data_IF_117225667687
#
_entry.id   IF_117225667687
#
_cell.length_a   1.000
_cell.length_b   1.000
_cell.length_c   1.000
_cell.angle_alpha   90.00
_cell.angle_beta   90.00
_cell.angle_gamma   90.00
#
_symmetry.space_group_name_H-M   'P 1'
#
loop_
_entity.id
_entity.type
_entity.pdbx_description
1 polymer ?
#
# COMPACT_ATOMS: atom_id res chain seq x y z
N UNK A 1 -18.38 -48.74 -34.20
CA UNK A 1 -16.46 -48.38 -33.78
C UNK A 1 -16.83 -47.22 -33.00
N UNK A 2 -16.93 -47.26 -31.88
CA UNK A 2 -16.90 -45.70 -31.04
C UNK A 2 -15.33 -45.37 -30.63
N UNK A 3 -14.83 -44.25 -30.83
CA UNK A 3 -14.09 -44.24 -30.40
C UNK A 3 -13.35 -43.31 -28.90
N UNK A 4 -12.67 -44.06 -28.04
CA UNK A 4 -12.84 -43.47 -26.40
C UNK A 4 -12.22 -42.38 -26.41
N UNK A 5 -13.15 -41.37 -26.22
CA UNK A 5 -12.34 -40.05 -25.70
C UNK A 5 -11.07 -40.13 -24.66
N UNK A 6 -9.75 -39.97 -24.84
CA UNK A 6 -9.25 -39.93 -23.69
C UNK A 6 -9.24 -38.85 -22.64
N UNK A 7 -9.69 -38.69 -21.76
CA UNK A 7 -10.09 -37.82 -20.93
C UNK A 7 -8.56 -37.67 -19.85
N UNK A 8 -7.78 -36.84 -20.37
CA UNK A 8 -6.30 -36.91 -19.55
C UNK A 8 -6.93 -35.76 -18.05
N UNK A 9 -6.88 -36.33 -17.01
CA UNK A 9 -6.94 -35.76 -15.91
C UNK A 9 -5.89 -34.51 -15.41
N UNK A 10 -5.96 -33.53 -15.80
CA UNK A 10 -4.94 -32.74 -15.44
C UNK A 10 -5.33 -32.45 -13.56
N UNK A 11 -4.06 -32.87 -13.35
CA UNK A 11 -4.30 -32.90 -11.81
C UNK A 11 -3.03 -30.82 -11.77
N UNK A 12 -4.36 -30.20 -11.19
CA UNK A 12 -3.96 -29.33 -10.42
C UNK A 12 -2.65 -29.30 -9.19
N UNK A 13 -1.14 -28.87 -9.62
CA UNK A 13 -0.10 -29.01 -8.70
C UNK A 13 -0.29 -27.81 -8.34
N UNK A 14 -0.57 -27.66 -6.95
CA UNK A 14 -0.22 -26.51 -6.30
C UNK A 14 0.79 -26.27 -5.34
N UNK A 15 1.95 -25.46 -5.71
CA UNK A 15 3.33 -25.83 -4.91
C UNK A 15 3.23 -23.77 -4.42
N UNK A 16 2.98 -23.99 -3.04
CA UNK A 16 3.89 -22.94 -2.01
C UNK A 16 5.33 -22.79 -1.18
N UNK A 17 6.06 -22.28 -1.60
CA UNK A 17 6.66 -21.57 -1.07
C UNK A 17 6.57 -20.44 -0.08
N UNK A 18 7.45 -20.80 1.25
CA UNK A 18 7.04 -19.61 2.22
C UNK A 18 8.19 -18.83 1.66
N UNK A 19 8.16 -17.25 1.51
CA UNK A 19 8.77 -16.26 1.25
C UNK A 19 10.37 -16.28 2.01
N UNK A 20 11.32 -16.54 1.65
CA UNK A 20 12.63 -16.51 2.05
C UNK A 20 12.18 -14.77 2.93
N UNK A 21 12.68 -14.66 4.20
CA UNK A 21 12.43 -13.41 4.66
C UNK A 21 13.58 -12.37 3.62
N UNK A 22 13.26 -10.62 3.57
CA UNK A 22 14.18 -10.31 2.86
C UNK A 22 14.49 -9.35 3.65
N UNK A 23 15.99 -9.10 4.11
CA UNK A 23 16.78 -8.65 5.36
C UNK A 23 17.33 -6.91 4.62
N UNK A 24 16.98 -5.89 5.20
CA UNK A 24 15.63 -5.91 5.72
C UNK A 24 14.35 -5.83 5.03
N UNK A 25 13.10 -6.55 6.17
CA UNK A 25 11.64 -6.96 5.38
C UNK A 25 11.17 -5.40 5.27
N UNK A 26 11.34 -5.25 3.76
CA UNK A 26 10.88 -3.53 2.63
C UNK A 26 9.37 -4.03 2.18
N UNK A 27 8.22 -3.59 2.67
CA UNK A 27 7.04 -3.07 1.97
C UNK A 27 7.61 -2.53 0.94
N UNK A 28 7.09 -2.34 -0.74
CA UNK A 28 7.04 -1.37 -1.48
C UNK A 28 5.75 -1.55 -2.48
N UNK A 29 5.18 -0.34 -2.41
CA UNK A 29 3.88 0.28 -3.10
C UNK A 29 4.51 1.00 -4.29
N UNK A 30 3.73 0.68 -5.82
CA UNK A 30 3.90 1.33 -6.94
C UNK A 30 2.48 1.30 -7.17
N UNK A 31 2.30 2.71 -8.14
CA UNK A 31 1.28 2.96 -8.90
C UNK A 31 1.47 4.17 -9.74
N UNK A 32 0.90 3.95 -10.71
CA UNK A 32 1.41 4.72 -12.04
C UNK A 32 0.29 5.43 -12.74
N UNK A 33 0.07 6.36 -12.96
CA UNK A 33 -1.12 7.43 -14.13
C UNK A 33 0.00 8.06 -15.13
N UNK A 34 -1.04 7.94 -16.04
CA UNK A 34 -0.38 9.19 -16.89
C UNK A 34 0.23 10.01 -16.69
N UNK A 35 1.76 10.33 -17.02
CA UNK A 35 2.49 11.31 -16.33
C UNK A 35 3.09 11.51 -14.73
N UNK A 36 2.77 10.39 -14.32
CA UNK A 36 2.99 10.19 -12.75
C UNK A 36 3.20 9.03 -12.22
N UNK A 37 3.93 8.62 -11.39
CA UNK A 37 3.94 7.15 -10.69
C UNK A 37 4.73 7.42 -9.51
N UNK A 38 3.92 6.95 -8.60
CA UNK A 38 4.20 6.91 -6.78
C UNK A 38 5.04 5.67 -6.50
N UNK A 39 5.88 6.00 -5.85
CA UNK A 39 6.52 4.80 -4.90
C UNK A 39 6.78 4.97 -3.38
N UNK A 40 6.29 4.25 -2.63
CA UNK A 40 6.32 3.71 -1.21
C UNK A 40 6.93 2.63 -0.04
N UNK A 41 8.54 3.29 -0.07
CA UNK A 41 9.25 1.99 0.29
C UNK A 41 9.22 2.33 1.73
N UNK A 42 8.72 0.50 2.49
CA UNK A 42 8.78 1.03 3.96
C UNK A 42 9.47 -0.20 4.76
N UNK A 43 10.26 -0.30 5.37
CA UNK A 43 11.12 -1.01 6.35
C UNK A 43 9.48 -1.51 7.51
N UNK A 44 9.93 -2.73 7.70
CA UNK A 44 8.67 -3.18 8.90
C UNK A 44 9.13 -3.01 10.10
N UNK A 45 10.74 -3.57 10.07
CA UNK A 45 11.47 -3.98 11.59
C UNK A 45 12.41 -2.96 12.11
N UNK A 46 12.23 -1.91 11.35
CA UNK A 46 13.50 -0.89 11.61
C UNK A 46 12.17 0.34 11.96
N UNK A 47 12.64 0.85 13.37
CA UNK A 47 11.85 2.23 14.04
C UNK A 47 12.39 3.72 13.56
N UNK A 48 13.85 3.90 13.31
CA UNK A 48 14.08 4.66 12.46
C UNK A 48 13.97 5.42 11.46
N UNK A 49 13.55 4.41 10.74
CA UNK A 49 13.51 4.57 9.16
C UNK A 49 12.66 5.15 8.48
N UNK A 50 12.02 6.28 8.24
CA UNK A 50 10.93 6.92 7.93
C UNK A 50 10.59 6.23 6.57
N UNK A 51 9.16 5.94 6.19
CA UNK A 51 8.95 6.10 4.82
C UNK A 51 9.47 6.76 3.83
N UNK A 52 9.93 5.69 2.63
CA UNK A 52 10.44 6.96 1.93
C UNK A 52 9.83 6.76 0.48
N UNK A 53 9.05 8.01 0.39
CA UNK A 53 8.31 8.36 -1.46
C UNK A 53 9.24 9.14 -2.27
N UNK A 54 9.03 8.44 -3.21
CA UNK A 54 9.52 8.78 -4.32
C UNK A 54 8.22 9.02 -5.81
N UNK A 55 8.04 10.40 -6.25
CA UNK A 55 7.36 10.33 -7.21
C UNK A 55 8.36 10.71 -8.56
N UNK A 56 7.89 9.99 -9.61
CA UNK A 56 8.82 9.78 -10.72
C UNK A 56 10.07 9.74 -10.55
N UNK A 57 10.28 8.66 -9.90
CA UNK A 57 11.60 8.08 -9.70
C UNK A 57 12.64 9.10 -8.65
N UNK A 58 11.94 10.39 -8.27
CA UNK A 58 12.82 11.42 -7.71
C UNK A 58 12.01 11.53 -6.25
N UNK A 59 13.15 11.71 -5.50
CA UNK A 59 12.70 11.80 -3.34
C UNK A 59 11.42 13.00 -3.46
N UNK A 60 10.65 13.08 -2.52
CA UNK A 60 9.72 13.71 -2.44
C UNK A 60 10.75 14.82 -1.31
N UNK A 61 10.95 15.96 -1.09
CA UNK A 61 11.29 16.68 -0.60
C UNK A 61 10.50 16.76 1.14
N UNK A 62 9.45 17.20 0.66
CA UNK A 62 7.78 17.47 1.90
C UNK A 62 6.83 16.32 1.66
N UNK A 63 7.62 14.92 2.07
CA UNK A 63 6.49 13.68 2.60
C UNK A 63 6.30 13.81 4.03
N UNK A 64 6.58 15.10 4.88
CA UNK A 64 6.74 14.71 6.16
C UNK A 64 5.64 14.20 6.58
N UNK A 65 4.31 14.60 6.80
CA UNK A 65 2.62 14.19 7.00
C UNK A 65 2.50 13.25 6.57
N UNK A 66 2.45 12.43 5.71
CA UNK A 66 2.81 11.12 4.81
C UNK A 66 3.33 10.21 5.83
N UNK A 67 4.80 10.40 5.82
CA UNK A 67 5.86 9.43 6.68
C UNK A 67 5.42 9.39 7.80
N UNK A 68 4.16 10.59 8.55
CA UNK A 68 4.28 10.36 9.97
C UNK A 68 3.12 9.23 9.69
N UNK A 69 2.09 9.03 8.90
CA UNK A 69 0.76 7.94 8.81
C UNK A 69 1.62 6.79 8.54
N UNK A 70 2.43 6.55 7.14
CA UNK A 70 2.57 5.61 7.13
C UNK A 70 4.06 4.92 7.86
N UNK A 71 4.11 5.70 8.56
CA UNK A 71 5.91 5.19 9.27
C UNK A 71 5.49 4.45 10.70
N UNK A 72 3.99 4.05 10.69
CA UNK A 72 3.79 3.19 12.24
C UNK A 72 4.17 2.00 11.90
N UNK A 73 4.97 2.01 13.17
CA UNK A 73 5.43 0.23 13.03
C UNK A 73 4.65 -1.16 13.49
N UNK A 74 4.32 -2.07 13.37
CA UNK A 74 3.08 -2.78 13.89
C UNK A 74 2.46 -2.74 13.52
N UNK A 75 1.78 -1.48 12.40
CA UNK A 75 0.20 -1.47 12.04
C UNK A 75 0.32 -1.97 10.49
N UNK A 76 -1.28 -2.60 10.53
CA UNK A 76 -1.39 -3.04 9.70
C UNK A 76 -2.00 -2.13 8.19
N UNK A 77 -1.95 -1.92 7.28
CA UNK A 77 -2.52 -0.78 5.90
C UNK A 77 -3.32 -1.46 5.24
N UNK A 78 -4.55 -0.92 4.74
CA UNK A 78 -4.93 -1.14 3.66
C UNK A 78 -4.58 0.25 2.39
N UNK A 79 -4.29 0.34 1.42
CA UNK A 79 -4.04 1.25 0.67
C UNK A 79 -4.76 0.92 -0.58
N UNK A 80 -5.21 1.85 -1.63
CA UNK A 80 -5.58 2.40 -2.75
C UNK A 80 -5.34 3.56 -3.38
N UNK A 81 -4.77 2.93 -4.40
CA UNK A 81 -4.22 4.28 -5.49
C UNK A 81 -5.17 4.63 -6.46
N UNK A 82 -5.75 5.75 -7.12
CA UNK A 82 -6.71 5.88 -8.32
C UNK A 82 -5.63 7.09 -8.57
N UNK A 83 -5.87 7.23 -10.01
CA UNK A 83 -6.45 8.14 -10.79
C UNK A 83 -7.20 9.18 -10.71
N UNK A 84 -6.66 10.66 -10.76
CA UNK A 84 -7.61 11.70 -10.65
C UNK A 84 -8.73 11.69 -11.95
N UNK A 85 -10.12 11.41 -11.46
CA UNK A 85 -10.94 11.48 -12.86
C UNK A 85 -11.03 12.86 -13.66
N UNK A 86 -10.93 14.05 -12.62
CA UNK A 86 -11.13 15.37 -12.92
C UNK A 86 -9.90 15.97 -12.81
N UNK A 87 -8.65 15.39 -12.83
CA UNK A 87 -7.52 16.37 -13.52
C UNK A 87 -6.43 14.83 -13.51
N UNK A 88 -5.81 14.78 -14.65
CA UNK A 88 -5.00 13.62 -15.60
C UNK A 88 -4.11 13.50 -14.73
N UNK A 89 -3.32 14.83 -14.14
CA UNK A 89 -2.00 14.77 -13.68
C UNK A 89 -1.84 14.88 -12.02
N UNK A 90 -3.16 14.32 -11.81
CA UNK A 90 -3.19 13.88 -9.83
C UNK A 90 -3.33 12.11 -9.85
N UNK A 91 -2.67 11.90 -9.32
CA UNK A 91 -2.45 10.59 -8.04
C UNK A 91 -2.81 11.09 -7.30
N UNK A 92 -4.21 9.80 -6.44
CA UNK A 92 -4.48 10.02 -5.20
C UNK A 92 -4.28 8.27 -4.14
N UNK A 93 -3.48 8.45 -3.21
CA UNK A 93 -3.40 7.62 -1.75
C UNK A 93 -4.76 7.54 -1.26
N UNK A 94 -5.29 6.65 -1.36
CA UNK A 94 -5.91 6.40 0.43
C UNK A 94 -5.29 5.44 1.04
N UNK A 95 -5.57 5.36 2.53
CA UNK A 95 -5.28 4.48 3.18
C UNK A 95 -6.53 4.20 4.54
N UNK A 96 -6.39 3.22 4.69
CA UNK A 96 -6.40 2.60 6.38
C UNK A 96 -5.83 2.04 6.93
N UNK A 97 -4.81 2.33 8.11
CA UNK A 97 -4.31 1.56 9.52
C UNK A 97 -5.10 1.40 10.25
N UNK A 98 -4.91 0.18 11.00
CA UNK A 98 -5.16 -0.31 11.96
C UNK A 98 -3.82 -0.93 12.97
N UNK A 99 -3.83 -0.36 14.45
CA UNK A 99 -3.08 -0.55 15.19
C UNK A 99 -3.27 -1.52 16.39
N UNK A 100 -3.04 -2.74 16.55
CA UNK A 100 -3.27 -2.72 17.94
C UNK A 100 -2.47 -2.67 19.37
N UNK A 101 -3.18 -2.33 20.15
CA UNK A 101 -2.39 -2.16 21.37
C UNK A 101 -2.22 -3.26 22.24
N UNK A 102 -1.61 -3.24 22.94
CA UNK A 102 -1.00 -4.12 24.29
C UNK A 102 -2.42 -4.71 24.96
N UNK A 103 -3.38 -4.08 25.60
CA UNK A 103 -4.22 -4.27 26.06
C UNK A 103 -5.30 -5.26 24.92
N UNK A 104 -5.21 -5.10 23.54
CA UNK A 104 -5.87 -6.02 22.67
C UNK A 104 -6.81 -4.87 22.03
N UNK A 105 -6.71 -3.62 22.39
CA UNK A 105 -7.91 -2.76 21.51
C UNK A 105 -6.65 -2.60 19.81
N UNK A 106 -7.95 -1.94 19.16
CA UNK A 106 -7.39 -1.74 18.02
C UNK A 106 -7.64 -0.23 17.46
N UNK A 107 -6.63 0.52 17.10
CA UNK A 107 -6.70 2.15 17.08
C UNK A 107 -7.32 2.27 15.56
N UNK A 108 -7.95 2.70 14.72
CA UNK A 108 -7.86 3.30 13.37
C UNK A 108 -8.33 4.04 13.09
N UNK A 109 -7.48 4.40 11.62
CA UNK A 109 -6.99 5.86 11.12
C UNK A 109 -7.51 5.43 9.63
N UNK A 110 -7.82 6.40 8.93
CA UNK A 110 -7.85 6.73 7.79
C UNK A 110 -6.97 8.63 7.07
N UNK A 111 -6.62 7.82 5.87
CA UNK A 111 -6.25 9.71 5.07
C UNK A 111 -6.44 9.18 4.02
N UNK A 112 -6.15 10.35 3.12
CA UNK A 112 -5.55 10.51 2.05
C UNK A 112 -4.52 11.46 1.45
N UNK A 113 -3.82 11.16 0.09
CA UNK A 113 -2.51 12.38 0.19
C UNK A 113 -3.06 12.41 -1.14
N UNK A 114 -2.86 13.70 -2.19
CA UNK A 114 -2.44 13.61 -3.18
C UNK A 114 -1.38 14.11 -4.08
N UNK A 115 -0.91 13.87 -5.40
CA UNK A 115 0.07 14.02 -5.63
C UNK A 115 0.45 14.68 -7.29
N UNK A 116 1.21 15.46 -7.59
CA UNK A 116 1.54 15.89 -9.13
C UNK A 116 2.42 16.10 -9.59
N UNK A 117 2.91 15.79 -10.60
CA UNK A 117 4.50 16.05 -10.53
C UNK A 117 5.73 15.68 -9.70
N UNK A 118 6.56 16.38 -8.82
CA UNK A 118 7.63 16.32 -8.18
C UNK A 118 6.93 16.29 -6.93
N UNK A 119 5.74 16.85 -6.29
CA UNK A 119 5.22 17.26 -5.11
C UNK A 119 4.22 16.59 -4.91
N UNK A 120 4.03 16.66 -3.13
CA UNK A 120 2.98 16.10 -2.30
C UNK A 120 1.92 17.62 -2.26
N UNK A 121 0.47 17.28 -3.12
CA UNK A 121 -0.13 18.24 -2.72
C UNK A 121 -1.14 18.56 -1.32
N UNK A 122 -1.57 17.53 -0.60
CA UNK A 122 -2.04 17.32 0.42
C UNK A 122 -2.14 16.29 0.89
N UNK A 123 -2.13 16.46 1.99
CA UNK A 123 -2.39 15.15 2.69
C UNK A 123 -3.38 15.75 4.42
N UNK A 124 -4.40 14.38 4.27
CA UNK A 124 -5.66 14.98 5.44
C UNK A 124 -5.48 13.45 5.98
N UNK A 125 -5.30 12.97 7.23
CA UNK A 125 -5.68 12.32 8.41
C UNK A 125 -6.55 12.43 9.79
N UNK A 126 -7.56 11.21 9.55
CA UNK A 126 -8.07 11.04 10.85
C UNK A 126 -8.58 10.08 11.81
N UNK A 127 -9.03 10.17 12.53
CA UNK A 127 -9.48 8.67 13.37
C UNK A 127 -10.95 8.05 12.19
N UNK A 128 -11.34 6.68 12.61
CA UNK A 128 -12.52 6.10 12.38
C UNK A 128 -12.34 5.16 12.65
N UNK A 129 -13.69 4.36 12.40
CA UNK A 129 -13.90 3.17 13.17
C UNK A 129 -13.71 1.73 12.38
N UNK A 130 -13.70 0.63 13.17
CA UNK A 130 -13.20 -0.43 12.42
C UNK A 130 -13.83 -0.87 11.16
N UNK A 131 -15.07 -0.46 10.83
CA UNK A 131 -16.18 -0.70 9.88
C UNK A 131 -15.45 -0.03 8.58
N UNK A 132 -15.17 1.28 8.67
CA UNK A 132 -14.24 2.28 7.78
C UNK A 132 -12.67 0.92 7.41
N UNK A 133 -12.02 0.78 8.18
CA UNK A 133 -11.07 -0.57 7.99
C UNK A 133 -11.59 -1.88 7.01
N UNK A 134 -12.74 -2.64 7.63
CA UNK A 134 -12.84 -3.90 6.73
C UNK A 134 -13.80 -3.46 5.60
N UNK A 135 -15.10 -2.59 5.13
CA UNK A 135 -15.96 -2.79 4.25
C UNK A 135 -15.71 -1.49 3.19
N UNK A 136 -14.70 -0.77 3.27
CA UNK A 136 -14.77 -0.36 1.76
C UNK A 136 -14.16 -0.78 0.32
#
# INVERSE_FOLDING_TARGET
MFPYALLILANVTVITSEPIPADPWQETYHAECPGNAVTIARKIEDPVSPPVVTLNGKDVSDASGLAEELGVIGAAYRMSFLCSSSDEDVLLLRWVRGLASDDGTVSYRSGAASFSGDEVLDVEAGDVSESDFWYR
#
